data_IF_547617515132
#
_entry.id   IF_547617515132
#
_cell.length_a   1.000
_cell.length_b   1.000
_cell.length_c   1.000
_cell.angle_alpha   90.00
_cell.angle_beta   90.00
_cell.angle_gamma   90.00
#
_symmetry.space_group_name_H-M   'P 1'
#
loop_
_entity.id
_entity.type
_entity.pdbx_description
1 polymer ?
#
# COMPACT_ATOMS: atom_id res chain seq x y z
N UNK A 1 -1.71 -51.10 62.61
CA UNK A 1 -2.26 -50.88 61.38
C UNK A 1 -3.73 -50.50 60.96
N UNK A 2 -3.38 -49.10 60.14
CA UNK A 2 -4.63 -48.52 59.58
C UNK A 2 -3.85 -47.92 58.29
N UNK A 3 -5.00 -48.12 56.98
CA UNK A 3 -4.47 -47.53 55.47
C UNK A 3 -5.08 -46.60 55.56
N UNK A 4 -4.79 -45.58 55.31
CA UNK A 4 -5.47 -44.13 54.50
C UNK A 4 -5.75 -44.85 53.10
N UNK A 5 -6.85 -44.65 52.92
CA UNK A 5 -7.68 -44.88 51.56
C UNK A 5 -7.31 -43.62 50.30
N UNK A 6 -7.07 -43.71 49.49
CA UNK A 6 -6.29 -42.88 48.22
C UNK A 6 -8.09 -42.39 47.61
N UNK A 7 -8.65 -40.98 47.97
CA UNK A 7 -9.83 -40.63 47.13
C UNK A 7 -9.41 -40.33 45.85
N UNK A 8 -9.56 -41.09 44.61
CA UNK A 8 -9.23 -40.16 43.33
C UNK A 8 -10.36 -39.02 43.65
N UNK A 9 -9.81 -37.96 43.21
CA UNK A 9 -10.20 -36.44 42.40
C UNK A 9 -10.13 -36.62 41.20
N UNK A 10 -11.28 -36.88 41.02
CA UNK A 10 -12.17 -36.78 39.18
C UNK A 10 -11.30 -35.11 39.02
N UNK A 11 -10.06 -34.85 38.16
CA UNK A 11 -10.07 -33.70 37.85
C UNK A 11 -11.07 -33.70 36.16
N UNK A 12 -12.03 -32.49 36.59
CA UNK A 12 -12.71 -32.25 35.65
C UNK A 12 -11.83 -31.58 35.17
N UNK A 13 -11.49 -31.79 33.69
CA UNK A 13 -10.48 -30.96 32.79
C UNK A 13 -11.84 -30.25 32.36
N UNK A 14 -11.80 -28.98 32.43
CA UNK A 14 -12.21 -27.14 32.02
C UNK A 14 -11.31 -27.34 30.63
N UNK A 15 -11.37 -28.07 29.52
CA UNK A 15 -11.33 -27.76 28.23
C UNK A 15 -11.94 -26.73 27.51
N UNK A 16 -11.33 -25.51 28.12
CA UNK A 16 -11.28 -24.04 27.71
C UNK A 16 -10.80 -24.36 26.17
N UNK A 17 -11.21 -24.64 25.58
CA UNK A 17 -10.50 -24.33 23.93
C UNK A 17 -11.56 -23.86 23.48
N UNK A 18 -11.12 -22.37 23.50
CA UNK A 18 -11.34 -21.18 23.14
C UNK A 18 -10.72 -21.05 21.79
N UNK A 19 -10.76 -21.80 20.99
CA UNK A 19 -10.07 -21.68 19.56
C UNK A 19 -11.22 -20.37 19.07
N UNK A 20 -11.17 -19.40 19.43
CA UNK A 20 -11.09 -18.52 18.26
C UNK A 20 -10.16 -18.32 17.07
N UNK A 21 -11.01 -18.58 16.15
CA UNK A 21 -10.15 -18.74 14.84
C UNK A 21 -9.92 -17.43 14.56
N UNK A 22 -8.44 -17.00 14.54
CA UNK A 22 -7.89 -15.84 14.38
C UNK A 22 -8.75 -15.79 12.61
N UNK A 23 -9.61 -15.60 12.37
CA UNK A 23 -9.23 -15.46 10.96
C UNK A 23 -8.61 -14.09 10.46
N UNK A 24 -7.78 -14.85 9.73
CA UNK A 24 -7.21 -13.91 8.76
C UNK A 24 -7.77 -12.69 8.30
N UNK A 25 -7.05 -11.24 8.38
CA UNK A 25 -8.18 -10.24 8.03
C UNK A 25 -8.09 -10.34 6.84
N UNK A 26 -9.43 -10.05 6.05
CA UNK A 26 -9.84 -10.29 4.54
C UNK A 26 -8.79 -9.48 3.85
N UNK A 27 -8.02 -9.88 2.88
CA UNK A 27 -7.16 -9.24 1.94
C UNK A 27 -7.83 -7.97 1.57
N UNK A 28 -6.83 -6.93 1.67
CA UNK A 28 -7.78 -5.63 0.93
C UNK A 28 -7.98 -6.13 -0.02
N UNK A 29 -8.86 -5.33 -0.89
CA UNK A 29 -9.38 -4.97 -2.45
C UNK A 29 -9.78 -3.56 -2.85
N UNK A 30 -9.40 -3.42 -4.12
CA UNK A 30 -9.44 -2.02 -4.81
C UNK A 30 -10.04 -2.33 -6.09
N UNK A 31 -11.38 -1.38 -6.60
CA UNK A 31 -12.32 -1.27 -7.51
C UNK A 31 -11.28 -0.66 -8.65
N UNK A 32 -10.78 -1.89 -9.61
CA UNK A 32 -10.26 -1.16 -10.72
C UNK A 32 -10.52 -0.44 -11.84
N UNK A 33 -11.87 -0.37 -12.01
CA UNK A 33 -12.74 -0.04 -12.94
C UNK A 33 -12.79 1.82 -12.20
N UNK A 34 -13.07 1.76 -10.88
CA UNK A 34 -12.96 3.31 -10.18
C UNK A 34 -11.65 3.62 -10.71
N UNK A 35 -10.20 3.18 -10.19
CA UNK A 35 -9.17 3.26 -10.57
C UNK A 35 -8.87 3.75 -12.00
N UNK A 36 -9.04 2.85 -12.60
CA UNK A 36 -8.56 3.20 -14.15
C UNK A 36 -9.61 4.56 -14.52
N UNK A 37 -10.44 4.78 -14.41
CA UNK A 37 -11.71 5.66 -14.48
C UNK A 37 -10.90 7.01 -13.89
N UNK A 38 -10.36 7.10 -12.71
CA UNK A 38 -9.55 8.26 -12.22
C UNK A 38 -8.63 8.21 -12.65
N UNK A 39 -7.39 7.80 -13.24
CA UNK A 39 -6.31 7.86 -14.29
C UNK A 39 -6.40 8.15 -15.42
N UNK A 40 -7.50 7.88 -16.25
CA UNK A 40 -8.28 8.23 -17.10
C UNK A 40 -8.51 9.84 -17.58
N UNK A 41 -9.27 9.72 -16.50
CA UNK A 41 -9.61 11.09 -16.69
C UNK A 41 -9.28 12.28 -15.51
N UNK A 42 -8.15 12.50 -14.82
CA UNK A 42 -7.29 12.99 -13.95
C UNK A 42 -6.52 14.12 -14.41
N UNK A 43 -6.46 14.70 -16.22
CA UNK A 43 -5.86 15.73 -16.77
C UNK A 43 -5.65 16.81 -16.12
N UNK A 44 -6.83 17.36 -16.04
CA UNK A 44 -7.57 18.94 -15.21
C UNK A 44 -7.73 18.64 -13.63
N UNK A 45 -7.01 17.46 -13.65
CA UNK A 45 -7.10 17.56 -11.33
C UNK A 45 -6.00 18.13 -10.85
N UNK A 46 -6.18 19.74 -10.15
CA UNK A 46 -5.53 20.46 -10.00
C UNK A 46 -4.06 19.89 -8.53
N UNK A 47 -4.80 18.86 -8.45
CA UNK A 47 -3.77 17.59 -7.38
C UNK A 47 -2.48 16.91 -8.38
N UNK A 48 -2.74 17.51 -9.96
CA UNK A 48 -1.39 16.28 -10.43
C UNK A 48 -0.62 16.70 -10.74
N UNK A 49 0.71 16.07 -9.84
CA UNK A 49 1.66 16.76 -9.62
C UNK A 49 2.75 16.17 -11.06
N UNK A 50 2.52 14.97 -11.37
CA UNK A 50 3.00 14.14 -12.70
C UNK A 50 2.03 13.17 -13.23
N UNK A 51 2.63 13.23 -14.65
CA UNK A 51 1.73 12.13 -15.57
C UNK A 51 2.71 11.66 -16.69
N UNK A 52 3.26 10.16 -16.97
CA UNK A 52 3.89 9.91 -18.06
C UNK A 52 2.91 8.71 -18.20
N UNK A 53 3.58 8.10 -19.46
CA UNK A 53 3.34 6.91 -20.13
C UNK A 53 4.41 6.28 -20.90
N UNK A 54 4.42 5.17 -20.66
CA UNK A 54 5.68 4.50 -21.48
C UNK A 54 4.89 3.46 -22.29
N UNK A 55 5.32 3.03 -23.29
CA UNK A 55 5.42 1.56 -24.24
C UNK A 55 6.19 1.53 -24.69
N UNK A 56 6.10 -0.16 -24.26
CA UNK A 56 7.30 -1.18 -24.90
C UNK A 56 7.17 -2.35 -24.39
N UNK A 57 7.25 -3.00 -26.23
CA UNK A 57 7.03 -4.10 -26.18
C UNK A 57 5.72 -4.79 -25.90
N UNK A 58 4.62 -3.71 -26.14
CA UNK A 58 3.02 -4.41 -25.78
C UNK A 58 2.73 -4.03 -24.24
N UNK A 59 3.63 -3.65 -23.80
CA UNK A 59 3.18 -2.96 -22.02
C UNK A 59 2.99 -1.55 -22.33
N UNK A 60 2.27 -1.41 -21.68
CA UNK A 60 2.10 0.24 -21.00
C UNK A 60 2.13 0.21 -19.45
N UNK A 61 2.90 1.14 -19.53
CA UNK A 61 2.97 1.60 -17.87
C UNK A 61 2.71 2.91 -17.74
N UNK A 62 1.01 3.60 -17.08
CA UNK A 62 0.76 4.68 -16.85
C UNK A 62 1.42 4.74 -15.37
N UNK A 63 1.97 6.06 -15.47
CA UNK A 63 2.26 6.88 -13.79
C UNK A 63 1.26 8.17 -13.62
N UNK A 64 0.45 8.34 -12.55
CA UNK A 64 0.46 9.24 -12.11
C UNK A 64 0.16 9.45 -10.70
N UNK A 65 1.05 10.88 -10.53
CA UNK A 65 1.15 11.31 -8.87
C UNK A 65 0.75 12.51 -8.51
N UNK A 66 -0.16 12.28 -7.29
CA UNK A 66 -1.38 13.45 -7.07
C UNK A 66 -1.07 13.80 -5.39
N UNK A 67 -0.97 15.22 -5.47
CA UNK A 67 -0.97 15.83 -4.07
C UNK A 67 -1.91 15.10 -2.79
N UNK A 68 -1.15 14.50 -1.75
CA UNK A 68 -1.76 13.50 -0.85
C UNK A 68 -3.05 14.68 0.19
N UNK A 69 -3.92 14.00 0.03
CA UNK A 69 -5.05 14.71 1.36
C UNK A 69 -5.31 14.31 2.56
N UNK A 70 -4.10 12.67 2.25
CA UNK A 70 -4.23 11.71 3.95
C UNK A 70 -2.89 12.65 4.08
N UNK A 71 -3.38 13.60 5.52
CA UNK A 71 -2.42 14.41 6.24
C UNK A 71 -2.29 13.15 7.16
N UNK A 72 -0.66 12.73 6.87
CA UNK A 72 0.18 11.93 7.72
C UNK A 72 -0.68 10.12 8.12
N UNK A 73 0.84 9.46 7.86
CA UNK A 73 0.62 8.33 8.81
C UNK A 73 0.88 7.80 10.40
N UNK A 74 0.47 8.98 10.63
CA UNK A 74 1.12 9.29 12.36
C UNK A 74 2.86 9.65 12.40
N UNK A 75 3.49 10.24 11.15
CA UNK A 75 4.52 10.57 11.32
C UNK A 75 5.25 11.79 10.36
N UNK A 76 5.02 12.77 11.51
CA UNK A 76 5.39 14.48 11.36
C UNK A 76 6.37 14.62 10.92
N UNK A 77 7.46 13.84 10.52
CA UNK A 77 9.01 14.22 10.45
C UNK A 77 8.64 14.74 9.01
N UNK A 78 7.74 14.60 8.00
CA UNK A 78 7.51 14.59 6.72
C UNK A 78 6.49 15.48 6.63
N UNK A 79 6.84 16.80 5.58
CA UNK A 79 5.65 17.94 5.72
C UNK A 79 4.98 17.69 4.22
N UNK A 80 5.46 17.05 3.26
CA UNK A 80 4.94 16.96 2.18
C UNK A 80 4.36 15.58 1.78
N UNK A 81 3.50 15.03 0.92
CA UNK A 81 3.32 14.08 0.66
C UNK A 81 2.32 13.98 -0.61
N UNK A 82 2.92 12.57 -1.11
CA UNK A 82 1.58 12.49 -2.10
C UNK A 82 1.70 11.00 -2.59
N UNK A 83 -0.02 10.93 -3.22
CA UNK A 83 0.16 9.60 -3.97
C UNK A 83 -0.02 9.43 -5.09
N UNK A 84 1.23 8.27 -5.30
CA UNK A 84 1.81 7.55 -6.73
C UNK A 84 0.73 6.49 -7.28
N UNK A 85 0.17 7.04 -8.52
CA UNK A 85 -0.38 5.27 -8.93
C UNK A 85 0.45 5.11 -10.47
N UNK A 86 0.58 3.72 -10.44
CA UNK A 86 1.03 2.86 -11.27
C UNK A 86 0.73 2.10 -11.87
N UNK A 87 0.11 2.21 -13.31
CA UNK A 87 -1.13 1.08 -13.98
C UNK A 87 -0.24 0.33 -15.16
N UNK A 88 -0.05 -0.95 -14.78
CA UNK A 88 0.47 -1.92 -16.07
C UNK A 88 -0.67 -2.53 -16.18
N UNK A 89 -0.34 -2.78 -18.18
CA UNK A 89 -1.47 -3.05 -18.80
C UNK A 89 -0.46 -3.51 -20.17
N UNK A 90 -1.49 -4.57 -20.58
CA UNK A 90 -0.23 -5.40 -21.90
C UNK A 90 -1.91 -5.97 -22.80
N UNK A 91 -1.66 -6.05 -23.80
CA UNK A 91 -2.97 -6.12 -24.68
C UNK A 91 -3.93 -4.86 -24.46
N UNK A 92 -4.23 -3.84 -24.09
CA UNK A 92 -4.77 -3.04 -23.26
C UNK A 92 -5.72 -3.72 -21.94
N UNK A 93 -5.25 -4.65 -21.53
CA UNK A 93 -5.80 -5.38 -20.18
C UNK A 93 -5.19 -4.74 -18.97
N UNK A 94 -5.43 -4.36 -18.08
CA UNK A 94 -4.64 -4.18 -16.74
C UNK A 94 -4.08 -5.96 -15.77
N UNK A 95 -3.07 -5.43 -16.18
CA UNK A 95 -2.22 -6.48 -15.41
C UNK A 95 -2.13 -6.22 -13.43
N UNK A 96 -1.71 -5.02 -13.46
CA UNK A 96 -1.46 -4.77 -12.21
C UNK A 96 -1.66 -3.28 -11.66
N UNK A 97 -1.82 -2.95 -10.70
CA UNK A 97 -1.74 -1.59 -9.95
C UNK A 97 -1.33 -1.44 -9.15
N UNK A 98 -0.24 -0.49 -9.17
CA UNK A 98 0.77 -0.12 -7.82
C UNK A 98 -0.03 1.41 -7.19
N UNK A 99 -0.44 1.27 -6.06
CA UNK A 99 -0.38 2.37 -5.33
C UNK A 99 0.40 2.77 -4.66
N UNK A 100 1.20 4.07 -4.41
CA UNK A 100 2.25 4.78 -3.63
C UNK A 100 2.32 5.76 -2.98
N UNK A 101 1.98 5.32 -1.66
CA UNK A 101 1.98 6.92 -0.42
C UNK A 101 3.56 6.78 -0.42
N UNK A 102 3.61 8.30 -0.34
CA UNK A 102 5.02 8.97 0.00
C UNK A 102 4.88 10.37 0.58
N UNK A 103 5.67 10.09 1.29
CA UNK A 103 5.79 11.62 2.67
C UNK A 103 7.68 11.45 2.41
N UNK A 104 7.42 12.94 2.14
CA UNK A 104 9.25 13.44 1.19
C UNK A 104 9.34 14.91 2.25
N UNK A 105 10.66 15.01 2.59
CA UNK A 105 10.96 16.08 3.34
C UNK A 105 12.13 16.78 1.67
N UNK A 106 11.47 17.78 1.25
CA UNK A 106 11.78 18.02 0.30
C UNK A 106 13.47 19.08 0.57
N UNK A 107 13.54 19.19 1.48
CA UNK A 107 14.95 20.11 1.99
C UNK A 107 15.96 18.93 1.96
N UNK A 108 15.72 17.79 2.86
CA UNK A 108 16.46 16.80 3.27
C UNK A 108 16.77 15.44 2.20
N UNK A 109 15.52 15.31 1.36
CA UNK A 109 15.24 14.30 0.57
C UNK A 109 15.09 12.77 1.02
N UNK A 110 15.58 12.97 2.50
CA UNK A 110 14.67 11.70 3.41
C UNK A 110 12.99 11.42 2.67
N UNK A 111 12.58 10.12 2.36
CA UNK A 111 11.52 9.97 2.05
C UNK A 111 11.13 8.39 3.01
N UNK A 112 9.61 8.67 2.99
CA UNK A 112 8.74 7.16 3.46
C UNK A 112 8.11 7.18 2.73
N UNK A 113 7.67 5.61 1.74
CA UNK A 113 6.79 5.51 1.65
C UNK A 113 6.44 3.98 1.11
N UNK A 114 4.90 3.93 1.06
CA UNK A 114 4.35 2.80 1.48
C UNK A 114 3.23 2.33 0.00
N UNK A 115 4.47 0.96 -0.20
CA UNK A 115 3.56 0.98 -1.70
C UNK A 115 2.39 -0.51 -1.28
N UNK A 116 1.22 -0.74 -2.47
CA UNK A 116 0.81 -1.39 -1.94
C UNK A 116 0.31 -2.07 -3.89
N UNK A 117 0.47 -3.17 -4.15
CA UNK A 117 0.30 -3.50 -5.28
C UNK A 117 -0.75 -4.57 -5.56
N UNK A 118 -1.77 -4.57 -6.75
CA UNK A 118 -2.74 -5.06 -6.75
C UNK A 118 -2.50 -6.08 -8.18
N UNK A 119 -3.36 -7.22 -8.10
CA UNK A 119 -3.42 -7.96 -9.42
C UNK A 119 -4.58 -7.33 -10.69
N UNK A 120 -4.72 -7.81 -11.78
CA UNK A 120 -5.89 -7.81 -12.64
C UNK A 120 -6.79 -8.11 -11.87
N UNK A 121 -7.22 -8.31 -10.85
CA UNK A 121 -8.75 -8.73 -10.32
C UNK A 121 -8.72 -7.99 -8.62
N UNK A 122 -7.68 -6.84 -9.03
CA UNK A 122 -8.11 -5.35 -7.47
C UNK A 122 -7.83 -6.26 -6.08
N UNK A 123 -6.75 -7.08 -6.41
CA UNK A 123 -6.54 -7.99 -4.87
C UNK A 123 -5.37 -7.67 -4.44
N UNK A 124 -5.40 -7.18 -3.33
CA UNK A 124 -4.08 -6.65 -3.09
C UNK A 124 -2.80 -8.18 -2.82
N UNK A 125 -1.90 -7.90 -3.29
CA UNK A 125 -0.58 -9.49 -3.74
C UNK A 125 0.33 -9.19 -3.12
N UNK A 126 0.89 -7.92 -2.52
CA UNK A 126 2.47 -7.53 -1.80
C UNK A 126 1.86 -5.81 -1.38
N UNK A 127 2.99 -5.71 -0.47
CA UNK A 127 2.95 -4.18 0.93
C UNK A 127 4.57 -4.55 0.84
N UNK A 128 4.72 -3.09 0.42
CA UNK A 128 6.17 -2.88 0.60
C UNK A 128 6.32 -1.35 1.27
N UNK A 129 7.68 -1.71 2.43
CA UNK A 129 7.53 0.09 3.06
C UNK A 129 8.90 0.40 3.14
N UNK A 130 8.94 1.61 2.22
CA UNK A 130 10.63 1.71 2.35
C UNK A 130 10.94 3.09 3.05
N UNK A 131 11.69 3.13 3.72
CA UNK A 131 12.33 4.52 4.29
C UNK A 131 13.87 4.65 3.72
N UNK A 132 14.20 6.15 4.01
CA UNK A 132 15.37 6.83 3.86
C UNK A 132 16.18 7.18 2.55
N UNK A 133 17.58 8.19 2.40
CA UNK A 133 17.91 8.34 1.33
C UNK A 133 18.38 6.97 0.34
N UNK A 134 18.07 6.06 0.82
CA UNK A 134 18.17 5.10 -0.56
C UNK A 134 17.06 4.44 -1.08
N UNK A 135 15.78 5.08 -0.88
CA UNK A 135 14.89 4.40 -1.30
C UNK A 135 13.97 5.15 -2.29
N UNK A 136 14.67 6.44 -3.24
CA UNK A 136 14.50 7.29 -4.14
C UNK A 136 13.91 6.59 -5.25
N UNK A 137 12.76 6.59 -5.22
CA UNK A 137 11.87 6.01 -6.48
C UNK A 137 11.67 6.88 -7.20
N UNK A 138 11.84 8.24 -6.90
CA UNK A 138 11.77 9.65 -7.47
C UNK A 138 13.19 10.35 -7.71
N UNK A 139 14.03 9.87 -6.98
CA UNK A 139 15.57 10.40 -6.89
C UNK A 139 15.29 11.56 -8.67
N UNK A 140 14.86 11.14 -9.75
CA UNK A 140 15.05 12.06 -11.00
C UNK A 140 14.43 12.76 -10.74
N UNK A 141 12.91 12.78 -10.56
CA UNK A 141 11.77 13.65 -10.15
C UNK A 141 11.92 14.28 -9.28
N UNK A 142 12.40 14.64 -8.61
CA UNK A 142 12.30 14.74 -7.01
C UNK A 142 11.74 16.23 -6.87
N UNK A 143 13.18 17.18 -7.79
CA UNK A 143 12.75 18.81 -7.84
C UNK A 143 11.55 18.76 -8.69
N UNK A 144 11.29 18.06 -9.87
CA UNK A 144 9.62 18.69 -10.59
C UNK A 144 8.64 18.57 -9.27
N UNK A 145 8.80 16.91 -8.35
CA UNK A 145 7.38 16.80 -7.70
C UNK A 145 7.64 17.72 -6.43
N UNK A 146 8.95 18.40 -5.65
CA UNK A 146 8.93 19.05 -4.64
C UNK A 146 8.18 20.70 -5.02
N UNK A 147 8.26 20.96 -6.11
CA UNK A 147 8.26 22.57 -6.54
C UNK A 147 6.57 22.30 -6.39
N UNK A 148 5.77 21.33 -6.93
CA UNK A 148 4.29 21.18 -6.91
C UNK A 148 3.92 20.89 -5.51
N UNK A 149 4.47 20.25 -4.53
CA UNK A 149 3.69 20.07 -3.38
C UNK A 149 4.00 21.31 -2.49
#
# INVERSE_FOLDING_TARGET
>A
MKKPLTVLFSLMTFSSATTAAYLTPPKRTIDLRHVINYLETSKDNPDLILSSINESKGLKTTNQAFKSKVKDFGLTKYPSSFTDYVMISKDNVVKQVIITNVHIDCKTGNELSHQETFNNNGVLIKTLTLSGKKTNLYSSEKSAICKKL
#
